data_IF_153687710698
#
_entry.id   IF_153687710698
#
_cell.length_a   1.000
_cell.length_b   1.000
_cell.length_c   1.000
_cell.angle_alpha   90.00
_cell.angle_beta   90.00
_cell.angle_gamma   90.00
#
_symmetry.space_group_name_H-M   'P 1'
#
loop_
_entity.id
_entity.type
_entity.pdbx_description
1 polymer ?
#
# COMPACT_ATOMS: atom_id res chain seq x y z
N UNK A 1 1.52 -20.14 1.56
CA UNK A 1 1.28 -19.05 2.60
C UNK A 1 1.55 -17.85 2.01
N UNK A 2 0.17 -17.42 2.77
CA UNK A 2 0.20 -15.96 1.60
C UNK A 2 1.39 -14.94 2.17
N UNK A 3 1.92 -14.14 1.03
CA UNK A 3 2.86 -13.34 1.21
C UNK A 3 2.73 -11.94 0.19
N UNK A 4 3.97 -11.24 0.83
CA UNK A 4 3.89 -9.81 -0.37
C UNK A 4 5.49 -10.15 -0.33
N UNK A 5 5.69 -9.58 -1.62
CA UNK A 5 7.14 -8.50 -1.85
C UNK A 5 6.46 -7.28 -2.20
N UNK A 6 7.51 -6.21 -2.09
CA UNK A 6 7.82 -4.94 -2.70
C UNK A 6 9.27 -4.77 -3.01
N UNK A 7 9.67 -4.17 -4.07
CA UNK A 7 11.00 -3.74 -4.76
C UNK A 7 10.83 -2.09 -4.87
N UNK A 8 11.62 -1.44 -4.73
CA UNK A 8 11.58 -0.11 -5.79
C UNK A 8 13.59 0.20 -5.40
N UNK A 9 13.50 1.09 -6.44
CA UNK A 9 14.80 2.43 -6.54
C UNK A 9 14.52 3.33 -6.30
N UNK A 10 14.81 4.01 -5.69
CA UNK A 10 14.60 5.52 -5.23
C UNK A 10 15.44 5.92 -5.78
N UNK A 11 15.97 7.17 -6.16
CA UNK A 11 16.87 8.71 -6.63
C UNK A 11 16.86 9.46 -5.70
N UNK A 12 17.76 9.74 -5.15
CA UNK A 12 17.88 10.63 -3.86
C UNK A 12 19.73 11.20 -4.17
N UNK A 13 19.94 11.54 -5.26
CA UNK A 13 21.19 11.66 -5.81
C UNK A 13 22.20 10.67 -6.31
N UNK A 14 22.23 9.90 -5.32
CA UNK A 14 22.63 8.24 -5.56
C UNK A 14 21.01 7.13 -5.52
N UNK A 15 21.05 6.00 -6.36
CA UNK A 15 20.45 5.26 -6.50
C UNK A 15 20.26 4.31 -5.02
N UNK A 16 19.03 4.36 -4.33
CA UNK A 16 18.54 3.49 -3.35
C UNK A 16 18.06 2.53 -3.70
N UNK A 17 18.19 1.21 -3.62
CA UNK A 17 17.50 -0.17 -3.81
C UNK A 17 17.23 -0.75 -2.59
N UNK A 18 15.80 -1.01 -2.37
CA UNK A 18 14.60 -1.56 -1.27
C UNK A 18 13.97 -2.76 -1.58
N UNK A 19 13.96 -3.12 -0.63
CA UNK A 19 12.62 -4.26 -0.68
C UNK A 19 11.93 -4.20 0.70
N UNK A 20 10.57 -4.12 0.87
CA UNK A 20 9.99 -4.78 1.82
C UNK A 20 9.15 -6.14 1.70
N UNK A 21 9.18 -7.14 2.56
CA UNK A 21 8.90 -8.18 2.73
C UNK A 21 7.79 -8.65 3.84
N UNK A 22 6.65 -9.73 3.48
CA UNK A 22 6.41 -9.96 4.85
C UNK A 22 5.33 -11.91 3.82
N UNK A 23 6.00 -12.53 4.89
CA UNK A 23 6.37 -13.79 4.35
C UNK A 23 5.99 -14.82 5.98
N UNK A 24 4.15 -15.33 5.45
CA UNK A 24 3.91 -15.60 6.88
C UNK A 24 4.02 -14.18 8.08
N UNK A 25 4.73 -14.79 9.04
CA UNK A 25 4.26 -13.40 10.61
C UNK A 25 5.70 -12.71 10.71
N UNK A 26 6.47 -13.50 10.05
CA UNK A 26 7.81 -13.02 9.55
C UNK A 26 7.98 -11.61 8.31
N UNK A 27 7.96 -10.14 8.77
CA UNK A 27 8.29 -9.10 7.96
C UNK A 27 10.11 -8.68 8.28
N UNK A 28 10.47 -8.07 6.80
CA UNK A 28 11.65 -7.34 6.36
C UNK A 28 11.96 -6.65 5.67
N UNK A 29 12.38 -5.42 5.76
CA UNK A 29 12.88 -4.03 5.28
C UNK A 29 14.44 -4.05 4.97
N UNK A 30 14.66 -4.03 3.78
CA UNK A 30 16.39 -3.44 3.48
C UNK A 30 16.56 -2.53 2.55
N UNK A 31 16.98 -1.33 2.51
CA UNK A 31 17.44 -0.65 1.74
C UNK A 31 19.25 -0.35 1.97
N UNK A 32 19.25 0.03 0.47
CA UNK A 32 20.85 0.28 0.65
C UNK A 32 21.32 0.89 -0.76
N UNK A 33 22.09 1.96 -0.90
CA UNK A 33 22.72 3.26 -1.25
C UNK A 33 23.48 1.92 -2.30
N UNK A 34 23.17 2.28 -3.87
CA UNK A 34 24.04 1.67 -4.93
C UNK A 34 24.03 0.18 -4.83
N UNK A 35 23.05 -0.50 -4.20
CA UNK A 35 22.53 -2.05 -3.41
C UNK A 35 23.80 -2.01 -2.51
N UNK A 36 24.61 -1.63 -2.10
CA UNK A 36 26.27 -2.31 -1.31
C UNK A 36 25.48 -1.72 0.03
N UNK A 37 25.82 -0.24 -0.07
CA UNK A 37 26.21 -0.11 1.71
C UNK A 37 24.22 0.41 2.17
N UNK A 38 23.70 -0.35 3.32
CA UNK A 38 22.78 -0.47 4.44
C UNK A 38 22.36 1.03 4.87
N UNK A 39 21.39 1.73 4.32
CA UNK A 39 21.23 2.99 4.55
C UNK A 39 19.80 2.57 5.89
N UNK A 40 19.11 1.59 5.39
CA UNK A 40 17.62 1.38 6.44
C UNK A 40 17.73 -0.14 6.55
N UNK A 41 17.59 -0.90 7.82
CA UNK A 41 16.89 -2.10 7.39
C UNK A 41 16.07 -2.46 8.95
N UNK A 42 15.12 -3.68 8.77
CA UNK A 42 13.99 -3.61 10.06
C UNK A 42 13.91 -5.16 9.88
N UNK A 43 13.22 -6.03 10.72
CA UNK A 43 12.76 -6.92 10.91
C UNK A 43 12.18 -6.99 12.33
N UNK A 44 11.34 -8.04 12.55
CA UNK A 44 10.20 -8.46 13.59
C UNK A 44 8.84 -7.95 13.39
N UNK A 45 7.94 -7.74 14.60
CA UNK A 45 6.71 -7.38 14.92
C UNK A 45 6.51 -6.16 13.75
N UNK A 46 6.83 -5.11 14.26
CA UNK A 46 6.63 -3.73 13.74
C UNK A 46 7.02 -3.88 12.25
N UNK A 47 7.75 -4.30 11.69
CA UNK A 47 7.78 -4.41 10.44
C UNK A 47 7.15 -5.66 9.45
N UNK A 48 6.84 -6.16 10.43
CA UNK A 48 5.41 -7.35 10.12
C UNK A 48 4.18 -6.32 9.54
N UNK A 49 3.85 -5.90 10.54
CA UNK A 49 2.35 -4.87 10.60
C UNK A 49 2.57 -3.89 9.75
N UNK A 50 3.57 -3.22 9.62
CA UNK A 50 3.92 -2.00 8.37
C UNK A 50 3.76 -3.20 7.16
N UNK A 51 4.49 -3.85 6.96
CA UNK A 51 4.15 -4.53 5.68
C UNK A 51 2.62 -5.31 5.01
N UNK A 52 2.05 -5.58 6.43
CA UNK A 52 0.60 -6.06 6.49
C UNK A 52 0.01 -4.32 5.85
N UNK A 53 0.34 -3.75 6.21
CA UNK A 53 -0.50 -2.36 5.83
C UNK A 53 -0.18 -1.99 4.41
N UNK A 54 1.10 -2.10 3.89
CA UNK A 54 1.58 -1.93 2.36
C UNK A 54 0.50 -3.07 2.03
N UNK A 55 0.45 -4.11 2.37
CA UNK A 55 -0.09 -5.12 1.28
C UNK A 55 -1.67 -5.14 1.12
N UNK A 56 -1.82 -4.36 2.02
CA UNK A 56 -3.59 -4.36 2.52
C UNK A 56 -4.27 -3.20 1.34
N UNK A 57 -3.06 -2.12 1.26
CA UNK A 57 -2.93 -1.14 0.79
C UNK A 57 -2.91 -1.61 -0.97
N UNK A 58 -2.34 -2.62 -1.13
CA UNK A 58 -2.04 -2.53 -2.48
C UNK A 58 -3.60 -3.40 -3.49
N UNK A 59 -4.20 -4.21 -2.56
CA UNK A 59 -5.05 -5.05 -2.74
C UNK A 59 -6.34 -3.99 -4.24
N UNK A 60 -5.85 -2.69 -3.77
CA UNK A 60 -6.58 -1.56 -4.82
C UNK A 60 -6.58 -2.12 -6.43
N UNK A 61 -4.93 -2.59 -6.52
CA UNK A 61 -4.62 -3.24 -7.68
C UNK A 61 -4.87 -4.57 -8.18
N UNK A 62 -5.98 -5.49 -7.42
CA UNK A 62 -6.05 -6.59 -7.03
C UNK A 62 -7.99 -6.84 -7.41
N UNK A 63 -8.50 -6.41 -7.98
CA UNK A 63 -10.32 -6.26 -8.16
C UNK A 63 -10.96 -7.87 -8.03
N UNK A 64 -9.73 -8.93 -8.85
CA UNK A 64 -10.29 -10.02 -8.76
C UNK A 64 -9.98 -11.02 -7.70
N UNK A 65 -8.74 -9.97 -6.85
CA UNK A 65 -8.76 -10.81 -5.21
C UNK A 65 -9.76 -10.28 -4.43
N UNK A 66 -10.44 -8.83 -4.85
CA UNK A 66 -11.47 -8.14 -3.78
C UNK A 66 -12.64 -8.92 -4.15
N UNK A 67 -12.89 -8.89 -5.52
CA UNK A 67 -13.97 -9.98 -5.77
C UNK A 67 -14.27 -11.64 -5.39
N UNK A 68 -13.19 -11.89 -5.45
CA UNK A 68 -13.21 -13.70 -4.70
C UNK A 68 -13.40 -13.34 -3.46
N UNK A 69 -13.47 -12.87 -2.33
CA UNK A 69 -13.98 -12.53 -1.02
C UNK A 69 -12.82 -12.80 0.03
N UNK A 70 -11.90 -12.19 -0.54
CA UNK A 70 -10.46 -12.15 0.22
C UNK A 70 -10.28 -11.31 1.36
N UNK A 71 -11.57 -10.40 1.17
CA UNK A 71 -11.37 -9.24 2.14
C UNK A 71 -12.93 -9.42 2.86
N UNK A 72 -13.17 -9.13 3.89
CA UNK A 72 -14.20 -8.54 4.25
C UNK A 72 -15.24 -7.04 4.10
N UNK A 73 -16.23 -7.14 3.50
CA UNK A 73 -16.44 -5.47 3.24
C UNK A 73 -17.12 -5.49 4.33
N UNK A 74 -17.55 -4.23 4.46
CA UNK A 74 -18.46 -3.63 6.03
C UNK A 74 -19.61 -2.71 5.11
N UNK A 75 -20.60 -2.41 6.07
CA UNK A 75 -21.37 -1.29 5.23
C UNK A 75 -20.92 -0.24 5.01
N UNK A 76 -21.17 0.63 4.15
CA UNK A 76 -20.98 1.72 3.31
C UNK A 76 -21.37 2.87 3.87
N UNK A 77 -20.47 4.15 3.69
CA UNK A 77 -20.95 5.02 4.38
C UNK A 77 -20.47 6.13 3.77
N UNK A 78 -20.81 7.29 3.35
CA UNK A 78 -20.41 8.86 2.64
C UNK A 78 -19.76 8.79 1.62
N UNK A 79 -20.36 7.73 0.28
CA UNK A 79 -18.89 7.19 -0.39
C UNK A 79 -18.10 6.18 -0.27
N UNK A 80 -17.55 5.75 1.09
CA UNK A 80 -16.79 5.11 1.32
C UNK A 80 -17.31 3.49 1.25
N UNK A 81 -16.85 2.68 0.34
CA UNK A 81 -16.57 1.13 1.25
C UNK A 81 -15.65 0.28 1.91
N UNK A 82 -15.79 0.82 3.05
CA UNK A 82 -14.62 0.16 4.19
C UNK A 82 -15.01 -1.78 4.02
N UNK A 83 -13.16 -2.23 4.33
CA UNK A 83 -13.43 -3.46 4.40
C UNK A 83 -12.09 -4.07 5.42
N UNK A 84 -12.32 -5.22 5.89
CA UNK A 84 -11.08 -5.34 6.45
C UNK A 84 -9.86 -7.01 5.55
N UNK A 85 -8.63 -6.32 5.46
CA UNK A 85 -7.89 -7.14 4.87
C UNK A 85 -7.14 -8.36 5.85
N UNK A 86 -7.58 -9.52 5.77
CA UNK A 86 -6.97 -10.62 6.35
C UNK A 86 -5.34 -10.87 5.75
N UNK A 87 -4.58 -10.57 7.00
CA UNK A 87 -3.22 -10.66 6.59
C UNK A 87 -2.42 -11.68 7.46
N UNK A 88 -0.75 -11.96 7.09
CA UNK A 88 -0.44 -13.19 7.70
C UNK A 88 0.09 -12.18 9.16
N UNK A 89 0.43 -11.24 8.91
CA UNK A 89 0.64 -10.42 10.34
C UNK A 89 -0.73 -9.12 11.32
N UNK A 90 -1.48 -10.25 11.05
CA UNK A 90 -3.16 -9.46 11.48
C UNK A 90 -3.86 -9.10 10.39
N UNK A 91 -5.28 -8.61 11.47
CA UNK A 91 -6.20 -7.34 9.88
C UNK A 91 -5.57 -6.22 9.83
N UNK A 92 -5.94 -5.53 8.76
CA UNK A 92 -5.71 -4.14 8.14
C UNK A 92 -6.87 -3.58 7.73
N UNK A 93 -7.55 -2.64 8.80
CA UNK A 93 -8.99 -1.90 7.80
C UNK A 93 -8.54 -0.56 7.14
N UNK A 94 -9.25 -0.85 5.89
CA UNK A 94 -8.76 -0.42 4.87
C UNK A 94 -10.59 0.31 4.24
N UNK A 95 -10.60 1.61 3.59
CA UNK A 95 -11.53 2.07 2.58
C UNK A 95 -11.66 2.33 1.27
N UNK A 96 -12.35 1.67 0.40
CA UNK A 96 -12.20 3.09 -0.92
C UNK A 96 -12.99 3.44 -0.98
N UNK A 97 -12.82 4.85 -2.14
CA UNK A 97 -13.64 5.58 -2.41
C UNK A 97 -13.86 5.01 -3.59
N UNK A 98 -15.25 5.25 -4.17
CA UNK A 98 -15.49 5.27 -6.23
C UNK A 98 -16.20 5.33 -6.14
N UNK A 99 -16.08 6.40 -7.49
CA UNK A 99 -17.25 7.26 -8.57
C UNK A 99 -18.51 6.78 -9.04
N UNK A 100 -19.69 7.00 -9.51
CA UNK A 100 -20.36 6.25 -9.75
C UNK A 100 -20.00 5.49 -10.81
N UNK A 101 -19.15 5.84 -11.82
CA UNK A 101 -18.83 4.94 -12.93
C UNK A 101 -18.36 3.74 -12.64
N UNK A 102 -17.70 3.64 -11.10
CA UNK A 102 -16.49 2.61 -10.82
C UNK A 102 -15.09 2.17 -10.75
N UNK A 103 -14.55 3.80 -11.07
CA UNK A 103 -13.31 4.14 -10.85
C UNK A 103 -12.95 4.60 -9.16
N UNK A 104 -12.12 4.06 -9.00
CA UNK A 104 -11.51 4.03 -8.01
C UNK A 104 -10.46 5.78 -7.61
N UNK A 105 -11.11 6.31 -6.56
CA UNK A 105 -10.73 7.38 -7.05
C UNK A 105 -9.81 7.54 -5.27
N UNK A 106 -9.92 7.19 -4.28
CA UNK A 106 -8.73 6.87 -3.44
C UNK A 106 -9.03 5.70 -2.36
N UNK A 107 -8.02 5.56 -1.74
CA UNK A 107 -8.02 4.45 -0.49
C UNK A 107 -7.48 5.16 0.39
N UNK A 108 -7.82 4.74 1.57
CA UNK A 108 -7.44 4.82 3.17
C UNK A 108 -6.94 3.82 3.98
N UNK A 109 -5.84 3.80 4.57
CA UNK A 109 -5.28 2.64 5.20
C UNK A 109 -5.24 3.02 6.39
N UNK A 110 -5.73 2.10 7.80
CA UNK A 110 -5.18 2.26 9.26
C UNK A 110 -3.90 1.61 9.17
N UNK A 111 -2.98 2.32 8.92
CA UNK A 111 -1.47 1.61 8.65
C UNK A 111 -0.47 1.90 10.04
N UNK A 112 0.35 0.55 10.20
CA UNK A 112 1.48 0.92 10.83
C UNK A 112 2.44 1.22 10.84
N UNK A 113 3.19 2.32 10.92
CA UNK A 113 4.62 2.79 10.26
C UNK A 113 5.09 4.18 11.66
N UNK A 114 5.45 4.62 10.89
CA UNK A 114 6.85 5.72 11.49
C UNK A 114 7.14 6.77 10.59
N UNK A 115 5.76 7.53 10.69
CA UNK A 115 6.11 8.84 9.77
C UNK A 115 7.04 9.87 10.35
N UNK A 116 7.27 10.01 11.35
CA UNK A 116 8.17 11.00 12.11
C UNK A 116 9.71 10.21 11.60
N UNK A 117 10.09 9.09 11.99
CA UNK A 117 11.41 8.36 12.18
C UNK A 117 10.93 8.35 13.87
N UNK A 118 10.29 8.85 14.71
CA UNK A 118 10.09 8.73 16.15
C UNK A 118 9.68 7.54 16.98
N UNK A 119 8.97 6.35 16.19
CA UNK A 119 8.53 5.31 16.98
C UNK A 119 7.28 4.89 16.07
N UNK A 120 6.99 3.41 15.89
CA UNK A 120 5.52 2.97 15.63
C UNK A 120 4.31 3.29 15.63
N UNK A 121 3.76 3.62 14.99
CA UNK A 121 2.40 4.02 15.49
C UNK A 121 1.58 3.94 14.46
N UNK A 122 -0.13 3.32 14.50
CA UNK A 122 -1.31 3.46 14.10
C UNK A 122 -1.65 4.87 13.71
N UNK A 123 -1.66 5.27 12.50
CA UNK A 123 -1.43 6.04 11.32
C UNK A 123 -2.27 6.37 9.93
N UNK A 124 -3.50 6.88 9.95
CA UNK A 124 -4.27 7.33 8.37
C UNK A 124 -2.88 7.70 7.64
N UNK A 125 -3.04 6.23 6.41
CA UNK A 125 -2.57 6.49 4.92
C UNK A 125 -3.49 6.66 3.87
N UNK A 126 -3.45 8.09 3.04
CA UNK A 126 -4.44 7.97 2.00
C UNK A 126 -3.74 8.06 1.11
N UNK A 127 -4.05 7.44 -0.03
CA UNK A 127 -3.90 7.56 -1.98
C UNK A 127 -4.65 7.86 -2.35
N UNK A 128 -4.17 8.73 -3.40
CA UNK A 128 -5.33 9.48 -3.91
C UNK A 128 -5.07 8.90 -5.61
N UNK A 129 -5.87 8.14 -6.66
CA UNK A 129 -5.23 7.90 -8.03
C UNK A 129 -6.13 8.87 -8.76
N UNK A 130 -5.09 9.52 -9.59
CA UNK A 130 -5.09 10.95 -10.66
C UNK A 130 -5.57 10.42 -12.25
N UNK A 131 -5.54 8.80 -12.13
CA UNK A 131 -5.78 8.54 -13.79
C UNK A 131 -5.57 6.94 -13.61
N UNK A 132 -6.41 6.36 -14.58
CA UNK A 132 -6.53 5.36 -14.81
C UNK A 132 -6.29 4.24 -15.86
N UNK A 133 -5.89 3.03 -15.96
CA UNK A 133 -5.47 2.40 -17.23
C UNK A 133 -5.95 0.98 -17.06
N UNK A 134 -6.29 0.43 -18.36
CA UNK A 134 -6.71 -1.18 -18.94
C UNK A 134 -5.57 -2.14 -18.56
N UNK A 135 -5.40 -2.88 -18.07
CA UNK A 135 -4.49 -3.83 -18.20
C UNK A 135 -5.18 -5.34 -18.32
N UNK A 136 -5.37 -6.07 -19.61
CA UNK A 136 -5.68 -6.76 -19.96
C UNK A 136 -7.51 -6.86 -19.42
N UNK A 137 -8.09 -7.36 -18.39
CA UNK A 137 -9.47 -7.13 -18.05
C UNK A 137 -9.64 -6.70 -17.23
N UNK A 138 -8.68 -5.68 -16.73
CA UNK A 138 -8.65 -4.79 -15.43
C UNK A 138 -8.99 -3.52 -15.47
N UNK A 139 -9.48 -2.46 -15.42
CA UNK A 139 -8.90 -0.78 -15.27
C UNK A 139 -8.51 -0.49 -13.61
N UNK A 140 -7.53 -0.31 -13.90
CA UNK A 140 -6.88 0.26 -12.35
C UNK A 140 -6.36 1.60 -12.25
N UNK A 141 -5.30 2.15 -11.16
CA UNK A 141 -5.87 3.36 -11.10
C UNK A 141 -3.85 3.50 -11.12
N UNK A 142 -3.50 4.37 -12.66
CA UNK A 142 -2.78 4.02 -13.04
C UNK A 142 -1.68 5.17 -12.64
N UNK A 143 -1.76 6.16 -11.80
CA UNK A 143 -1.39 7.25 -11.60
C UNK A 143 -1.65 7.52 -10.49
N UNK A 144 -1.12 7.96 -9.29
CA UNK A 144 -1.07 8.32 -7.99
C UNK A 144 -0.50 8.82 -6.87
N UNK A 145 -0.68 9.45 -5.96
CA UNK A 145 -0.10 9.77 -5.18
C UNK A 145 -0.63 9.47 -3.30
N UNK A 146 0.53 8.99 -2.75
CA UNK A 146 -0.02 9.16 -1.22
C UNK A 146 0.69 9.01 -0.25
N UNK A 147 0.73 9.26 0.71
CA UNK A 147 1.02 10.06 2.70
C UNK A 147 0.43 9.67 3.04
N UNK A 148 0.88 9.91 4.78
CA UNK A 148 0.26 10.01 6.15
C UNK A 148 -0.71 11.35 6.09
N UNK A 149 -1.54 10.98 6.59
CA UNK A 149 -2.90 11.83 6.77
C UNK A 149 -3.49 12.70 5.36
N UNK A 150 -2.69 11.91 4.29
CA UNK A 150 -3.15 12.56 2.79
C UNK A 150 -4.35 11.67 2.25
N UNK A 151 -5.28 12.73 1.84
CA UNK A 151 -5.31 13.86 0.88
C UNK A 151 -5.28 15.65 2.51
N UNK A 152 -6.24 14.99 3.21
CA UNK A 152 -6.51 16.23 4.42
C UNK A 152 -4.96 16.87 4.51
N UNK A 153 -4.03 16.86 4.74
CA UNK A 153 -2.88 17.22 4.88
C UNK A 153 -1.82 16.79 3.45
N UNK A 154 -1.59 18.19 2.50
CA UNK A 154 -1.02 17.65 1.25
C UNK A 154 0.55 17.31 1.67
N UNK A 155 0.85 17.84 2.88
CA UNK A 155 2.14 17.81 3.17
C UNK A 155 2.71 16.36 3.63
N UNK A 156 1.94 15.57 3.99
CA UNK A 156 1.57 14.77 4.28
C UNK A 156 2.17 13.88 2.98
N UNK A 157 1.84 14.44 1.65
CA UNK A 157 2.23 13.40 0.75
C UNK A 157 4.08 13.34 0.83
N UNK A 158 4.18 12.02 0.26
CA UNK A 158 5.86 11.59 0.21
C UNK A 158 6.00 10.23 -0.93
N UNK A 159 5.02 10.24 -1.40
CA UNK A 159 5.24 8.93 -2.49
C UNK A 159 4.24 9.27 -3.69
N UNK A 160 4.83 9.02 -5.08
CA UNK A 160 3.97 8.96 -6.59
C UNK A 160 4.38 8.13 -6.94
N UNK A 161 3.57 7.69 -7.31
CA UNK A 161 3.36 6.42 -8.43
C UNK A 161 3.08 6.30 -9.82
N UNK A 162 3.44 5.24 -10.98
CA UNK A 162 2.64 5.43 -11.93
C UNK A 162 2.98 3.89 -12.46
N UNK A 163 1.57 3.26 -13.22
CA UNK A 163 1.72 1.97 -13.55
C UNK A 163 1.86 2.09 -14.78
N UNK A 164 3.29 1.37 -14.73
CA UNK A 164 3.35 1.21 -16.28
C UNK A 164 2.93 -0.08 -16.96
N UNK A 165 2.88 -1.32 -16.04
CA UNK A 165 2.47 -2.37 -17.01
C UNK A 165 1.90 -3.58 -15.54
N UNK A 166 0.72 -4.06 -15.79
CA UNK A 166 -0.06 -5.28 -14.63
C UNK A 166 -0.05 -6.01 -15.69
N UNK A 167 0.20 -7.38 -14.81
CA UNK A 167 -0.37 -8.38 -15.18
C UNK A 167 -0.73 -9.04 -14.18
N UNK A 168 -1.87 -9.95 -14.53
CA UNK A 168 -2.62 -10.62 -14.22
C UNK A 168 -2.95 -12.08 -14.11
N UNK A 169 -2.65 -13.18 -13.43
CA UNK A 169 -2.67 -14.54 -13.52
C UNK A 169 -3.53 -15.33 -12.60
#
# INVERSE_FOLDING_TARGET
PAGFVWEATAQMGLPILGFDRLLGEEGEMQWKVLGLLPVMQGRGADIARSAAGRMAGELCWLPSVMAAGAVQCEEPYDGWQPYVAPTPAGEVKAALSISPDGHLQECQIERWGSPDGGGYLAGRFGVVFKAHRTFGDFTIGSVLSAGWNYPDDPRGEFFRAVIDDAIYK
#
